data_IF_357067661754
#
_entry.id   IF_357067661754
#
_cell.length_a   1.000
_cell.length_b   1.000
_cell.length_c   1.000
_cell.angle_alpha   90.00
_cell.angle_beta   90.00
_cell.angle_gamma   90.00
#
_symmetry.space_group_name_H-M   'P 1'
#
loop_
_entity.id
_entity.type
_entity.pdbx_description
1 polymer ?
#
# COMPACT_ATOMS: atom_id res chain seq x y z
N UNK A 1 10.72 -8.58 -16.07
CA UNK A 1 9.31 -8.00 -15.88
C UNK A 1 8.63 -8.01 -14.41
N UNK A 2 9.54 -8.36 -13.40
CA UNK A 2 9.47 -8.14 -11.87
C UNK A 2 9.37 -6.65 -11.33
N UNK A 3 9.98 -5.86 -11.93
CA UNK A 3 10.36 -4.22 -11.93
C UNK A 3 9.05 -3.87 -11.49
N UNK A 4 7.43 -3.75 -12.75
CA UNK A 4 6.67 -3.08 -11.94
C UNK A 4 5.82 -3.77 -11.21
N UNK A 5 5.87 -4.68 -10.78
CA UNK A 5 4.92 -5.17 -10.05
C UNK A 5 5.52 -5.06 -8.59
N UNK A 6 6.89 -5.07 -7.86
CA UNK A 6 7.63 -4.47 -7.12
C UNK A 6 7.36 -2.69 -6.82
N UNK A 7 7.55 -2.00 -7.88
CA UNK A 7 7.13 -0.80 -7.71
C UNK A 7 5.89 -0.11 -7.93
N UNK A 8 4.63 -0.89 -7.83
CA UNK A 8 3.40 -1.10 -7.67
C UNK A 8 2.95 -0.88 -6.18
N UNK A 9 3.39 -2.27 -5.80
CA UNK A 9 3.42 -2.46 -4.14
C UNK A 9 4.82 -1.78 -3.20
N UNK A 10 5.41 -0.77 -3.82
CA UNK A 10 6.61 0.36 -3.38
C UNK A 10 5.99 1.61 -3.14
N UNK A 11 5.12 1.88 -3.98
CA UNK A 11 4.85 3.35 -4.52
C UNK A 11 3.38 3.48 -3.46
N UNK A 12 2.46 2.41 -3.19
CA UNK A 12 1.43 2.36 -2.12
C UNK A 12 1.87 1.95 -0.87
N UNK A 13 3.09 1.44 -0.95
CA UNK A 13 3.90 1.42 0.58
C UNK A 13 4.19 3.00 1.24
N UNK A 14 4.97 3.62 -0.21
CA UNK A 14 5.52 5.29 0.15
C UNK A 14 4.36 5.85 0.80
N UNK A 15 3.17 5.79 -0.04
CA UNK A 15 2.09 6.91 -0.01
C UNK A 15 1.04 6.18 1.34
N UNK A 16 1.04 5.03 1.36
CA UNK A 16 0.66 4.88 3.27
C UNK A 16 1.53 5.45 4.43
N UNK A 17 2.96 5.33 4.25
CA UNK A 17 3.94 5.77 5.04
C UNK A 17 3.38 7.55 5.16
N UNK A 18 4.08 8.06 4.37
CA UNK A 18 3.49 9.58 4.11
C UNK A 18 2.36 9.89 4.74
N UNK A 19 1.33 9.18 5.01
CA UNK A 19 -0.02 9.16 5.21
C UNK A 19 0.10 9.36 6.47
N UNK A 20 0.82 8.11 7.01
CA UNK A 20 0.63 7.89 8.82
C UNK A 20 1.69 9.02 9.33
N UNK A 21 2.63 9.87 8.81
CA UNK A 21 3.80 10.50 9.35
C UNK A 21 2.65 11.93 9.38
N UNK A 22 1.80 12.01 8.60
CA UNK A 22 1.10 13.30 8.27
C UNK A 22 -0.44 12.85 8.92
N UNK A 23 -0.80 12.31 9.35
CA UNK A 23 -2.09 11.33 9.91
C UNK A 23 -2.01 10.84 10.93
N UNK A 24 -3.18 11.08 12.56
CA UNK A 24 -3.67 10.24 13.13
C UNK A 24 -4.39 8.63 12.46
N UNK A 25 -5.10 8.84 11.64
CA UNK A 25 -5.86 7.73 11.25
C UNK A 25 -5.29 7.42 9.71
N UNK A 26 -4.98 5.94 9.41
CA UNK A 26 -4.27 5.64 8.23
C UNK A 26 -5.54 4.71 7.53
N UNK A 27 -6.76 4.80 6.90
CA UNK A 27 -7.44 3.98 6.25
C UNK A 27 -6.57 3.06 4.87
N UNK A 28 -5.75 1.92 5.26
CA UNK A 28 -5.32 1.01 4.01
C UNK A 28 -6.67 0.61 3.15
N UNK A 29 -7.58 0.14 3.32
CA UNK A 29 -8.51 0.17 2.29
C UNK A 29 -8.78 1.47 0.94
N UNK A 30 -9.23 2.44 1.80
CA UNK A 30 -9.10 3.60 0.74
C UNK A 30 -7.91 4.09 -0.23
N UNK A 31 -6.81 4.00 0.99
CA UNK A 31 -5.53 4.34 -0.10
C UNK A 31 -5.26 3.74 -1.35
N UNK A 32 -5.62 1.80 -0.83
CA UNK A 32 -5.19 1.19 -2.00
C UNK A 32 -6.41 1.12 -3.01
N UNK A 33 -7.67 1.59 -2.41
CA UNK A 33 -8.62 1.65 -3.59
C UNK A 33 -8.50 2.74 -4.55
N UNK A 34 -7.97 4.01 -4.08
CA UNK A 34 -7.77 5.04 -4.77
C UNK A 34 -6.89 4.75 -6.21
N UNK A 35 -5.88 4.41 -4.93
CA UNK A 35 -4.45 3.54 -6.14
C UNK A 35 -4.90 3.01 -7.04
N UNK A 36 -5.77 2.05 -7.31
CA UNK A 36 -6.42 0.56 -7.68
C UNK A 36 -7.04 1.49 -8.78
N UNK A 37 -7.78 2.31 -8.66
CA UNK A 37 -8.50 3.27 -9.52
C UNK A 37 -8.10 3.83 -10.72
N UNK A 38 -6.92 4.71 -10.03
CA UNK A 38 -5.45 4.90 -11.33
C UNK A 38 -4.47 3.75 -12.13
N UNK A 39 -4.33 2.97 -11.20
CA UNK A 39 -3.67 1.70 -11.93
C UNK A 39 -4.16 0.12 -11.35
N UNK A 40 -5.44 -0.98 -11.72
CA UNK A 40 -5.78 -1.65 -11.39
C UNK A 40 -4.76 -2.83 -11.00
N UNK A 41 -3.82 -2.69 -11.82
CA UNK A 41 -2.46 -3.84 -11.77
C UNK A 41 -2.02 -4.00 -10.74
N UNK A 42 -2.25 -2.87 -9.31
CA UNK A 42 -1.03 -2.90 -8.43
C UNK A 42 -2.03 -3.43 -7.60
N UNK A 43 -0.91 -4.13 -6.44
CA UNK A 43 -1.83 -4.98 -5.24
C UNK A 43 -2.76 -6.11 -6.20
N UNK A 44 -2.37 -6.88 -7.27
CA UNK A 44 -3.35 -7.89 -7.70
C UNK A 44 -3.77 -8.71 -6.81
N UNK A 45 -2.56 -9.52 -6.25
CA UNK A 45 -3.43 -10.44 -4.84
C UNK A 45 -3.87 -9.78 -3.82
N UNK A 46 -4.22 -10.76 -2.77
CA UNK A 46 -5.05 -10.75 -1.81
C UNK A 46 -3.37 -10.86 -0.67
N UNK A 47 -2.64 -11.65 -1.30
CA UNK A 47 -1.32 -11.76 -0.50
C UNK A 47 -0.74 -10.66 -0.58
N UNK A 48 -0.33 -9.65 -1.16
CA UNK A 48 0.09 -8.66 -1.39
C UNK A 48 -0.16 -7.49 -0.84
N UNK A 49 -2.09 -7.48 -0.53
CA UNK A 49 -2.29 -7.02 0.22
C UNK A 49 -2.25 -6.56 1.88
N UNK A 50 -2.21 -7.63 2.43
CA UNK A 50 -1.44 -8.75 3.63
C UNK A 50 -0.15 -8.71 3.87
N UNK A 51 0.75 -8.48 2.85
CA UNK A 51 2.10 -7.87 3.35
C UNK A 51 2.20 -6.51 3.45
N UNK A 52 1.12 -5.55 2.90
CA UNK A 52 0.84 -4.03 3.31
C UNK A 52 0.63 -4.01 5.27
N UNK A 53 -0.30 -4.58 5.26
CA UNK A 53 -0.89 -4.76 6.68
C UNK A 53 0.21 -5.32 7.16
N UNK A 54 0.96 -6.25 7.31
CA UNK A 54 1.96 -6.69 8.09
C UNK A 54 3.10 -5.90 8.17
N UNK A 55 3.61 -5.30 7.15
CA UNK A 55 4.77 -3.79 7.05
C UNK A 55 4.09 -3.24 7.58
N UNK A 56 2.97 -2.67 7.31
CA UNK A 56 2.35 -1.48 8.53
C UNK A 56 2.53 -1.37 10.16
N UNK A 57 1.73 -3.26 10.38
CA UNK A 57 1.94 -2.69 11.96
C UNK A 57 3.26 -3.00 12.17
N UNK A 58 4.34 -3.39 11.66
CA UNK A 58 5.15 -3.84 12.07
C UNK A 58 6.31 -1.78 12.20
N UNK A 59 5.75 -0.90 11.34
CA UNK A 59 6.08 0.49 11.78
C UNK A 59 5.37 0.89 13.08
N UNK A 60 4.25 0.94 13.00
CA UNK A 60 3.46 1.32 14.19
C UNK A 60 3.47 0.65 15.35
N UNK A 61 3.95 -0.73 15.86
CA UNK A 61 4.04 -1.23 16.94
C UNK A 61 2.99 -2.54 16.97
#
# INVERSE_FOLDING_TARGET
RDGARYSGLASVLINLLDRLDNSLYLNVPLVVGSIKSIRPQVIPTLDQYRTLHQVLKMYVG
#
